data_IF_756375500362
#
_entry.id   IF_756375500362
#
_cell.length_a   1.000
_cell.length_b   1.000
_cell.length_c   1.000
_cell.angle_alpha   90.00
_cell.angle_beta   90.00
_cell.angle_gamma   90.00
#
_symmetry.space_group_name_H-M   'P 1'
#
loop_
_entity.id
_entity.type
_entity.pdbx_description
1 polymer ?
#
# COMPACT_ATOMS: atom_id res chain seq x y z
N UNK A 1 5.15 11.09 27.71
CA UNK A 1 4.07 10.58 27.87
C UNK A 1 3.44 11.87 28.55
N UNK A 2 1.89 12.10 27.32
CA UNK A 2 1.55 13.46 27.69
C UNK A 2 0.28 12.89 28.90
N UNK A 3 0.32 13.42 30.15
CA UNK A 3 -0.83 12.83 31.15
C UNK A 3 -2.93 13.57 30.28
N UNK A 4 -3.34 11.89 30.81
CA UNK A 4 -4.52 11.96 30.14
C UNK A 4 -5.61 13.35 30.89
N UNK A 5 -5.40 14.06 31.85
CA UNK A 5 -5.61 15.35 32.12
C UNK A 5 -5.49 16.38 31.44
N UNK A 6 -4.29 16.85 30.74
CA UNK A 6 -3.90 17.71 29.91
C UNK A 6 -4.33 17.41 28.48
N UNK A 7 -5.25 16.40 28.03
CA UNK A 7 -5.54 15.86 27.04
C UNK A 7 -6.96 16.10 26.54
N UNK A 8 -7.43 15.92 27.83
CA UNK A 8 -9.18 16.45 27.87
C UNK A 8 -9.16 17.90 28.42
N UNK A 9 -8.20 18.57 28.96
CA UNK A 9 -8.17 20.12 29.09
C UNK A 9 -7.71 20.78 27.57
N UNK A 10 -7.38 19.80 26.22
CA UNK A 10 -7.06 20.66 25.36
C UNK A 10 -8.41 19.75 24.43
N UNK A 11 -9.38 19.52 24.72
CA UNK A 11 -10.50 18.87 24.18
C UNK A 11 -10.26 17.41 23.50
N UNK A 12 -9.32 16.69 23.69
CA UNK A 12 -9.35 15.12 23.29
C UNK A 12 -10.18 14.60 23.75
N UNK A 13 -11.06 13.71 22.71
CA UNK A 13 -11.55 12.86 23.92
C UNK A 13 -11.16 11.52 24.38
N UNK A 14 -11.16 10.73 25.87
CA UNK A 14 -10.21 9.99 26.29
C UNK A 14 -11.48 9.16 27.02
N UNK A 15 -10.90 7.64 26.98
CA UNK A 15 -11.46 6.89 27.20
C UNK A 15 -10.64 5.73 27.92
N UNK A 16 -10.68 4.96 29.30
CA UNK A 16 -10.54 3.96 29.74
C UNK A 16 -11.19 2.73 29.76
N UNK A 17 -9.97 1.71 29.95
CA UNK A 17 -9.93 0.36 30.86
C UNK A 17 -9.20 -0.26 31.61
N UNK A 18 -9.83 -1.15 32.23
CA UNK A 18 -8.69 -2.52 33.06
C UNK A 18 -9.10 -3.38 32.15
N UNK A 19 -8.13 -4.25 31.67
CA UNK A 19 -7.96 -5.76 30.89
C UNK A 19 -7.85 -6.83 31.98
N UNK A 20 -9.14 -7.16 32.29
CA UNK A 20 -8.50 -8.87 32.98
C UNK A 20 -7.71 -9.96 32.00
N UNK A 21 -7.43 -10.94 32.86
CA UNK A 21 -7.14 -12.44 31.98
C UNK A 21 -8.55 -12.83 31.68
N UNK A 22 -8.27 -12.76 30.22
CA UNK A 22 -9.09 -13.70 29.18
C UNK A 22 -9.83 -12.50 28.63
N UNK A 23 -9.36 -11.66 28.91
CA UNK A 23 -10.33 -10.40 27.88
C UNK A 23 -9.30 -9.93 26.94
N UNK A 24 -9.88 -9.53 25.63
CA UNK A 24 -9.30 -8.70 24.56
C UNK A 24 -9.47 -7.10 24.40
N UNK A 25 -8.31 -6.52 24.11
CA UNK A 25 -8.71 -5.45 24.12
C UNK A 25 -8.12 -5.17 22.07
N UNK A 26 -9.11 -5.07 21.50
CA UNK A 26 -9.31 -4.21 20.06
C UNK A 26 -8.91 -2.76 20.39
N UNK A 27 -8.56 -2.24 19.31
CA UNK A 27 -7.57 -0.96 19.09
C UNK A 27 -7.97 -0.77 17.44
N UNK A 28 -9.07 0.44 17.46
CA UNK A 28 -9.19 0.77 15.78
C UNK A 28 -8.58 1.78 15.57
N UNK A 29 -7.90 1.92 13.92
CA UNK A 29 -7.36 2.91 12.87
C UNK A 29 -7.58 4.27 13.80
N UNK A 30 -6.47 4.91 13.77
CA UNK A 30 -6.24 6.18 14.69
C UNK A 30 -6.93 6.49 15.87
N UNK A 31 -6.84 5.15 16.57
CA UNK A 31 -6.80 5.37 18.00
C UNK A 31 -5.27 5.27 18.70
N UNK A 32 -5.12 6.37 19.44
CA UNK A 32 -3.85 6.82 20.27
C UNK A 32 -4.14 6.09 21.46
N UNK A 33 -3.45 5.15 22.02
CA UNK A 33 -3.18 4.24 23.18
C UNK A 33 -1.86 4.64 24.16
N UNK A 34 -2.47 4.52 25.54
CA UNK A 34 -1.23 3.97 26.48
C UNK A 34 -1.88 3.04 27.18
N UNK A 35 -0.68 2.07 27.79
CA UNK A 35 -0.44 1.12 28.29
C UNK A 35 -0.14 1.47 29.91
N UNK A 36 -0.24 0.62 30.84
CA UNK A 36 0.44 0.21 32.16
C UNK A 36 -0.01 -0.80 32.86
N UNK A 37 0.76 -1.13 33.15
CA UNK A 37 0.20 -2.52 33.99
C UNK A 37 0.61 -2.30 35.45
N UNK A 38 -0.88 -2.76 36.11
CA UNK A 38 -1.32 -2.98 37.96
C UNK A 38 0.00 -4.15 38.42
N UNK A 39 0.72 -5.17 37.51
CA UNK A 39 1.52 -5.95 38.69
C UNK A 39 2.16 -6.56 37.35
N UNK A 40 2.71 -7.98 37.82
CA UNK A 40 3.57 -9.17 36.81
C UNK A 40 1.90 -9.19 35.93
N UNK A 41 2.40 -8.68 34.59
CA UNK A 41 1.51 -9.27 33.71
C UNK A 41 2.27 -9.57 32.32
N UNK A 42 1.70 -10.71 31.87
CA UNK A 42 1.65 -11.40 30.34
C UNK A 42 1.00 -11.16 29.43
N UNK A 43 0.73 -10.32 28.27
CA UNK A 43 0.06 -9.90 27.04
C UNK A 43 0.77 -10.61 25.86
N UNK A 44 -0.04 -10.76 24.78
CA UNK A 44 0.14 -11.23 23.73
C UNK A 44 -0.27 -9.68 22.52
N UNK A 45 0.23 -9.25 21.41
CA UNK A 45 -0.62 -8.12 20.84
C UNK A 45 -0.42 -8.63 19.44
N UNK A 46 -1.13 -8.77 18.63
CA UNK A 46 -0.79 -8.85 17.06
C UNK A 46 -1.69 -7.41 15.83
N UNK A 47 -1.31 -6.88 15.02
CA UNK A 47 -2.22 -6.03 13.92
C UNK A 47 -2.38 -6.97 13.18
N UNK A 48 -3.30 -6.44 12.62
CA UNK A 48 -4.59 -7.12 11.37
C UNK A 48 -4.94 -6.25 10.78
N UNK A 49 -5.68 -6.27 9.55
CA UNK A 49 -5.79 -5.55 8.73
C UNK A 49 -7.57 -6.24 8.41
N UNK A 50 -8.58 -5.26 8.13
CA UNK A 50 -9.64 -5.47 8.03
C UNK A 50 -10.22 -5.22 6.20
N UNK A 51 -11.15 -5.84 5.74
CA UNK A 51 -11.08 -5.15 4.80
C UNK A 51 -11.30 -3.91 3.99
N UNK A 52 -12.39 -2.63 4.81
CA UNK A 52 -12.50 -1.88 4.91
C UNK A 52 -11.06 -1.19 5.61
N UNK A 53 -9.84 -1.29 5.88
CA UNK A 53 -8.72 -0.92 6.22
C UNK A 53 -8.32 -0.40 4.95
N UNK A 54 -8.17 -0.71 4.12
CA UNK A 54 -7.56 -0.20 2.64
C UNK A 54 -7.48 0.64 2.27
N UNK A 55 -9.09 1.40 2.14
CA UNK A 55 -9.39 2.59 2.27
C UNK A 55 -8.86 3.97 3.36
N UNK A 56 -8.45 3.51 5.10
CA UNK A 56 -7.98 4.16 5.82
C UNK A 56 -6.18 3.83 5.13
N UNK A 57 -6.00 3.51 4.85
CA UNK A 57 -4.08 3.11 4.83
C UNK A 57 -3.96 3.93 3.70
N UNK A 58 -4.87 4.06 2.12
CA UNK A 58 -3.99 5.00 1.95
C UNK A 58 -3.67 6.88 2.45
N UNK A 59 -4.82 7.00 3.15
CA UNK A 59 -4.25 8.14 3.71
C UNK A 59 -3.59 7.84 4.95
N UNK A 60 -3.14 7.23 5.35
CA UNK A 60 -2.14 7.13 6.72
C UNK A 60 -1.10 6.66 5.89
N UNK A 61 -0.52 6.30 4.13
CA UNK A 61 0.63 6.57 3.69
C UNK A 61 1.01 7.55 3.01
N UNK A 62 0.08 8.62 2.82
CA UNK A 62 0.34 9.99 2.41
C UNK A 62 0.73 10.85 3.30
N UNK A 63 0.15 10.52 4.89
CA UNK A 63 0.14 11.24 6.38
C UNK A 63 1.79 10.72 6.10
N UNK A 64 2.07 9.65 6.40
CA UNK A 64 3.72 8.92 6.37
C UNK A 64 4.36 9.62 5.49
N UNK A 65 4.29 10.03 4.59
CA UNK A 65 4.91 9.96 3.42
C UNK A 65 5.32 11.75 3.66
N UNK A 66 3.72 13.06 3.71
CA UNK A 66 4.31 13.72 4.23
C UNK A 66 4.97 14.03 6.03
N UNK A 67 5.35 13.39 6.76
CA UNK A 67 5.77 13.42 7.96
C UNK A 67 7.31 12.73 7.99
N UNK A 68 7.68 12.27 6.66
CA UNK A 68 8.93 11.70 6.96
C UNK A 68 9.03 10.35 7.32
N UNK A 69 8.15 9.99 7.50
CA UNK A 69 7.79 8.57 8.67
C UNK A 69 8.19 6.96 7.37
N UNK A 70 9.35 6.72 7.95
CA UNK A 70 9.42 4.85 6.96
C UNK A 70 8.54 4.19 7.33
N UNK A 71 7.40 3.79 6.38
CA UNK A 71 6.40 2.35 6.58
C UNK A 71 7.06 1.12 6.91
N UNK A 72 6.37 0.35 7.75
CA UNK A 72 7.12 -0.89 7.80
C UNK A 72 7.21 -1.81 6.41
N UNK A 73 6.01 -1.56 5.39
CA UNK A 73 6.40 -2.51 4.10
C UNK A 73 5.33 -1.66 3.08
N UNK A 74 5.96 -1.94 1.66
CA UNK A 74 5.15 -0.98 0.84
C UNK A 74 3.78 -1.35 0.64
N UNK A 75 3.21 -0.24 0.41
CA UNK A 75 1.72 0.04 0.05
C UNK A 75 1.71 -0.62 -1.34
N UNK A 76 2.82 -0.05 -2.54
CA UNK A 76 2.83 -0.49 -3.70
C UNK A 76 2.35 -2.07 -4.04
N UNK A 77 3.22 -2.44 -3.10
CA UNK A 77 3.83 -3.83 -3.11
C UNK A 77 2.44 -4.96 -2.92
N UNK A 78 1.64 -4.15 -2.02
CA UNK A 78 0.44 -4.69 -1.22
C UNK A 78 -0.60 -4.57 -2.13
N UNK A 79 -1.10 -3.64 -2.65
CA UNK A 79 -1.97 -3.27 -3.84
C UNK A 79 -1.61 -4.27 -5.51
N UNK A 80 -0.71 -4.32 -5.61
CA UNK A 80 -0.04 -5.07 -6.26
C UNK A 80 -0.35 -7.09 -6.14
N UNK A 81 0.01 -6.90 -4.62
CA UNK A 81 0.02 -8.45 -4.22
C UNK A 81 -1.72 -8.76 -4.67
N UNK A 82 -2.10 -7.65 -4.23
CA UNK A 82 -4.23 -8.09 -4.19
C UNK A 82 -4.15 -8.52 -5.11
N UNK A 83 -4.29 -7.41 -6.31
CA UNK A 83 -4.48 -6.99 -7.54
C UNK A 83 -4.41 -8.02 -8.26
N UNK A 84 -3.04 -9.01 -8.53
CA UNK A 84 -2.52 -10.28 -9.38
C UNK A 84 -3.11 -11.69 -8.71
N UNK A 85 -3.38 -11.61 -6.93
CA UNK A 85 -3.20 -13.09 -6.73
C UNK A 85 -5.16 -13.63 -6.78
N UNK A 86 -5.93 -12.62 -6.90
CA UNK A 86 -7.10 -12.68 -7.35
C UNK A 86 -7.89 -13.61 -6.50
N UNK A 87 -7.14 -14.18 -4.83
CA UNK A 87 -7.60 -14.81 -4.19
C UNK A 87 -8.34 -14.11 -3.11
N UNK A 88 -8.42 -13.16 -2.63
CA UNK A 88 -9.11 -11.94 -1.45
C UNK A 88 -10.69 -11.92 -1.80
N UNK A 89 -11.06 -11.86 -0.85
CA UNK A 89 -12.50 -11.16 -1.01
C UNK A 89 -13.00 -10.34 -2.49
N UNK A 90 -13.80 -10.12 -2.90
CA UNK A 90 -14.82 -9.38 -3.78
C UNK A 90 -14.32 -7.75 -3.36
N UNK A 91 -14.65 -7.81 -2.13
CA UNK A 91 -14.67 -6.56 -1.54
C UNK A 91 -13.12 -5.49 -1.48
N UNK A 92 -12.43 -6.69 -1.15
CA UNK A 92 -11.34 -6.39 -1.07
C UNK A 92 -10.65 -5.72 -2.28
N UNK A 93 -11.23 -6.50 -3.67
CA UNK A 93 -10.64 -6.43 -4.82
C UNK A 93 -11.38 -4.94 -5.07
N UNK A 94 -12.73 -4.81 -4.49
CA UNK A 94 -13.27 -3.31 -5.10
C UNK A 94 -12.38 -2.48 -4.04
N UNK A 95 -12.15 -2.17 -3.34
CA UNK A 95 -11.23 -1.48 -2.86
C UNK A 95 -10.15 -0.97 -3.12
N UNK A 96 -9.38 -2.49 -3.56
CA UNK A 96 -8.02 -2.39 -4.31
C UNK A 96 -7.87 -1.57 -5.53
N UNK A 97 -8.92 -1.41 -6.26
CA UNK A 97 -9.40 -1.21 -8.13
C UNK A 97 -8.83 0.61 -8.12
N UNK A 98 -9.46 1.35 -6.78
CA UNK A 98 -9.20 2.68 -7.19
C UNK A 98 -8.12 3.02 -6.70
N UNK A 99 -7.20 2.48 -5.74
CA UNK A 99 -5.91 2.52 -5.07
C UNK A 99 -5.16 2.49 -6.58
N UNK A 100 -5.06 0.86 -6.83
CA UNK A 100 -4.89 0.87 -8.00
C UNK A 100 -4.58 1.74 -9.54
N UNK A 101 -5.80 2.06 -9.92
CA UNK A 101 -6.02 3.14 -10.95
C UNK A 101 -5.12 4.26 -10.34
N UNK A 102 -5.20 4.70 -9.44
CA UNK A 102 -4.35 6.00 -8.78
C UNK A 102 -2.38 5.98 -9.14
N UNK A 103 -2.22 4.68 -8.42
CA UNK A 103 -0.83 4.40 -8.82
C UNK A 103 -0.66 4.19 -10.24
N UNK A 104 -1.11 3.17 -11.01
CA UNK A 104 -0.83 3.62 -12.48
C UNK A 104 -0.58 4.60 -13.00
N UNK A 105 -2.05 5.81 -12.94
CA UNK A 105 -2.16 7.42 -13.74
C UNK A 105 -0.80 7.98 -12.85
N UNK A 106 -0.74 7.94 -11.51
CA UNK A 106 0.43 8.26 -11.38
C UNK A 106 2.21 8.14 -11.90
N UNK A 107 2.37 6.81 -11.70
CA UNK A 107 2.85 6.45 -12.53
C UNK A 107 3.55 6.53 -13.81
N UNK A 108 2.47 6.56 -14.86
CA UNK A 108 2.81 7.38 -15.79
C UNK A 108 2.65 8.58 -15.97
N UNK A 109 2.00 9.33 -15.15
CA UNK A 109 2.36 10.77 -15.12
C UNK A 109 3.81 11.29 -15.29
N UNK A 110 4.42 10.46 -13.94
CA UNK A 110 5.74 11.22 -13.44
C UNK A 110 6.73 10.53 -14.11
N UNK A 111 6.73 9.07 -14.62
CA UNK A 111 7.69 8.66 -15.96
C UNK A 111 7.94 9.68 -17.21
N UNK A 112 6.73 10.15 -17.80
CA UNK A 112 6.45 11.12 -18.58
C UNK A 112 7.11 12.28 -18.64
N UNK A 113 7.04 12.99 -16.98
CA UNK A 113 7.27 14.08 -16.98
C UNK A 113 9.27 13.75 -17.02
N UNK A 114 9.37 12.81 -16.32
CA UNK A 114 11.16 12.30 -16.45
C UNK A 114 11.54 12.18 -17.63
N UNK A 115 11.27 11.73 -18.99
CA UNK A 115 11.64 11.77 -19.94
C UNK A 115 11.31 13.28 -20.60
N UNK A 116 10.03 14.23 -20.54
CA UNK A 116 10.01 15.19 -20.68
C UNK A 116 11.75 16.24 -20.43
N UNK A 117 11.90 15.96 -18.83
CA UNK A 117 12.72 16.81 -18.62
C UNK A 117 14.03 16.23 -19.22
N UNK A 118 14.55 15.08 -19.62
CA UNK A 118 15.62 14.30 -20.15
C UNK A 118 16.45 13.11 -19.46
N UNK A 119 15.06 12.74 -19.13
CA UNK A 119 15.95 11.35 -18.51
C UNK A 119 15.46 10.24 -19.61
N UNK A 120 17.06 9.43 -20.04
CA UNK A 120 17.08 8.66 -21.09
C UNK A 120 17.46 7.29 -20.80
N UNK A 121 17.56 6.91 -19.55
CA UNK A 121 18.29 5.69 -19.00
C UNK A 121 17.64 5.08 -18.21
N UNK A 122 16.89 4.20 -18.63
CA UNK A 122 15.48 3.13 -18.10
C UNK A 122 16.11 1.75 -17.73
N UNK A 123 16.13 1.03 -16.52
CA UNK A 123 16.60 -0.05 -16.42
C UNK A 123 15.76 -1.01 -15.34
N UNK A 124 15.22 -2.38 -16.03
CA UNK A 124 14.64 -2.78 -14.82
C UNK A 124 15.19 -3.81 -13.94
N UNK A 125 14.44 -3.62 -12.66
CA UNK A 125 15.33 -4.44 -11.64
C UNK A 125 14.82 -5.73 -11.60
N UNK A 126 15.46 -6.98 -11.55
CA UNK A 126 15.25 -8.14 -11.39
C UNK A 126 15.08 -8.67 -10.14
N UNK A 127 13.67 -9.11 -9.57
CA UNK A 127 13.36 -9.19 -8.46
C UNK A 127 14.48 -10.78 -7.98
N UNK A 128 14.33 -10.87 -8.47
CA UNK A 128 15.08 -12.72 -8.17
C UNK A 128 16.56 -13.02 -8.88
N UNK A 129 17.73 -12.48 -7.94
CA UNK A 129 19.23 -12.68 -8.81
C UNK A 129 19.32 -13.27 -7.08
N UNK A 130 19.35 -14.23 -6.26
CA UNK A 130 20.11 -14.95 -5.50
C UNK A 130 21.45 -15.36 -6.01
N UNK A 131 21.46 -14.69 -6.92
CA UNK A 131 22.78 -14.89 -8.09
C UNK A 131 24.40 -14.55 -6.75
N UNK A 132 24.73 -15.80 -6.83
CA UNK A 132 26.45 -16.40 -7.17
C UNK A 132 27.09 -15.58 -6.90
N UNK A 133 28.39 -15.37 -5.81
CA UNK A 133 29.37 -14.22 -5.12
C UNK A 133 29.95 -13.95 -6.46
N UNK A 134 30.04 -13.01 -7.88
CA UNK A 134 31.14 -12.90 -9.54
C UNK A 134 31.42 -11.82 -9.05
N UNK A 135 32.80 -11.31 -9.09
CA UNK A 135 33.04 -10.47 -8.56
C UNK A 135 32.41 -8.88 -9.42
N UNK A 136 31.95 -7.99 -9.15
CA UNK A 136 31.22 -6.86 -9.71
C UNK A 136 31.49 -5.39 -8.70
N UNK A 137 32.51 -5.08 -8.91
CA UNK A 137 32.54 -3.37 -8.27
C UNK A 137 31.48 -2.61 -8.86
N UNK A 138 30.15 -2.76 -8.38
CA UNK A 138 28.98 -1.93 -8.39
C UNK A 138 28.54 -1.82 -7.03
N UNK A 139 27.61 -0.74 -6.96
CA UNK A 139 27.16 -0.87 -5.48
C UNK A 139 25.95 -1.56 -5.54
N UNK A 140 26.42 -2.50 -4.73
CA UNK A 140 25.37 -3.26 -4.69
C UNK A 140 24.96 -2.91 -3.35
N UNK A 141 23.11 -3.00 -3.91
CA UNK A 141 21.97 -2.71 -3.56
C UNK A 141 21.79 -3.92 -2.73
N UNK A 142 22.16 -3.87 -1.81
CA UNK A 142 22.22 -5.36 -1.13
C UNK A 142 20.69 -5.89 -0.93
N UNK A 143 20.38 -7.53 -1.19
CA UNK A 143 19.04 -7.75 -0.97
C UNK A 143 18.61 -7.41 0.41
N UNK A 144 19.00 -7.95 0.99
CA UNK A 144 19.16 -7.28 2.80
C UNK A 144 18.84 -6.17 3.15
N UNK A 145 19.04 -5.02 2.59
CA UNK A 145 18.46 -3.71 3.04
C UNK A 145 16.71 -3.77 2.27
N UNK A 146 16.13 -4.72 2.38
CA UNK A 146 14.39 -4.59 2.40
C UNK A 146 13.62 -3.17 1.06
N UNK A 147 14.35 -2.23 2.11
CA UNK A 147 13.83 -1.00 1.82
C UNK A 147 14.27 0.17 0.79
N UNK A 148 14.08 -0.22 -0.74
CA UNK A 148 14.25 0.72 -1.58
C UNK A 148 13.81 2.47 -1.37
N UNK A 149 13.86 2.83 -0.55
CA UNK A 149 13.18 4.33 0.63
C UNK A 149 13.90 5.74 -0.44
N UNK A 150 12.87 6.56 -0.92
CA UNK A 150 13.02 7.82 -0.81
C UNK A 150 13.51 8.46 0.17
N UNK A 151 14.66 9.44 -0.36
CA UNK A 151 15.80 9.94 0.67
C UNK A 151 14.97 11.20 0.97
N UNK A 152 14.03 11.27 0.41
CA UNK A 152 13.04 12.59 0.84
C UNK A 152 11.97 12.40 2.11
N UNK A 153 11.07 11.48 1.65
CA UNK A 153 10.09 11.46 1.81
C UNK A 153 9.76 9.74 2.70
N UNK A 154 11.30 8.86 2.74
CA UNK A 154 11.28 7.83 3.29
C UNK A 154 10.11 6.84 2.93
N UNK A 155 9.67 7.28 1.78
CA UNK A 155 8.34 5.93 1.52
C UNK A 155 8.98 5.19 0.89
N UNK A 156 8.76 3.47 0.83
CA UNK A 156 9.14 2.64 0.13
C UNK A 156 8.66 2.50 -0.92
N UNK A 157 9.71 2.62 -2.47
CA UNK A 157 9.15 2.16 -3.55
C UNK A 157 9.69 1.33 -3.96
N UNK A 158 8.16 0.62 -4.90
CA UNK A 158 8.22 -0.73 -5.33
C UNK A 158 8.06 -1.14 -6.90
N UNK A 159 7.38 0.07 -7.40
CA UNK A 159 7.22 0.36 -8.62
C UNK A 159 8.29 0.47 -9.74
N UNK A 160 8.35 1.57 -9.01
CA UNK A 160 9.94 2.50 -9.60
C UNK A 160 10.48 3.59 -8.89
N UNK A 161 11.24 3.87 -9.18
CA UNK A 161 12.51 4.71 -8.31
C UNK A 161 13.11 5.33 -9.10
N UNK A 162 13.94 6.55 -9.30
CA UNK A 162 15.39 6.75 -9.53
C UNK A 162 16.43 6.92 -8.72
N UNK A 163 17.54 6.69 -9.46
CA UNK A 163 18.51 6.52 -7.99
C UNK A 163 19.67 7.81 -9.20
N UNK A 164 20.00 8.50 -8.41
CA UNK A 164 21.13 9.20 -8.73
C UNK A 164 22.85 8.74 -8.56
N UNK A 165 23.64 8.38 -10.02
CA UNK A 165 24.37 7.37 -9.89
C UNK A 165 25.74 8.19 -8.67
N UNK A 166 25.67 9.54 -8.83
CA UNK A 166 26.63 10.14 -8.39
C UNK A 166 27.06 9.78 -6.63
N UNK A 167 25.57 10.14 -6.00
CA UNK A 167 25.73 10.28 -4.65
C UNK A 167 25.00 9.05 -4.08
N UNK A 168 24.50 7.81 -5.13
CA UNK A 168 23.84 6.45 -4.68
C UNK A 168 22.35 6.90 -3.76
N UNK A 169 21.78 7.81 -4.23
CA UNK A 169 20.74 8.33 -3.99
C UNK A 169 19.57 7.87 -4.27
N UNK A 170 18.81 7.34 -3.59
CA UNK A 170 17.21 6.87 -4.11
C UNK A 170 16.21 8.04 -3.74
N UNK A 171 15.18 8.51 -4.97
CA UNK A 171 14.35 9.39 -5.32
C UNK A 171 13.02 8.74 -5.88
N UNK A 172 11.84 8.82 -5.13
CA UNK A 172 10.35 8.50 -5.78
C UNK A 172 10.64 9.23 -7.11
N UNK A 173 9.55 8.96 -7.95
CA UNK A 173 9.33 9.24 -8.95
C UNK A 173 8.58 11.29 -8.86
N UNK A 174 7.91 11.21 -8.09
CA UNK A 174 7.79 12.49 -7.71
C UNK A 174 8.77 13.45 -6.98
N UNK A 175 9.54 13.48 -6.07
CA UNK A 175 11.29 13.67 -5.56
C UNK A 175 11.82 13.58 -6.52
N UNK A 176 11.82 13.07 -7.71
CA UNK A 176 12.64 12.84 -8.47
C UNK A 176 12.71 14.00 -9.41
N UNK A 177 11.13 14.39 -9.97
CA UNK A 177 10.89 15.09 -10.51
C UNK A 177 10.71 16.93 -10.28
N UNK A 178 10.87 16.87 -8.70
CA UNK A 178 11.31 17.78 -8.21
C UNK A 178 12.77 18.23 -8.06
N UNK A 179 13.60 17.32 -8.02
CA UNK A 179 14.99 17.34 -7.83
C UNK A 179 15.66 17.62 -9.40
N UNK A 180 15.35 16.96 -10.26
CA UNK A 180 15.78 17.46 -11.85
C UNK A 180 15.74 18.63 -11.98
N UNK A 181 14.86 19.40 -12.21
CA UNK A 181 14.66 20.24 -11.86
C UNK A 181 15.79 21.56 -12.00
N UNK A 182 17.04 20.75 -10.98
CA UNK A 182 17.80 22.00 -10.64
C UNK A 182 19.60 21.35 -11.39
N UNK A 183 19.75 20.33 -11.75
CA UNK A 183 20.45 19.49 -11.75
C UNK A 183 20.91 18.84 -12.86
N UNK A 184 22.27 18.56 -13.22
CA UNK A 184 22.78 17.65 -15.00
C UNK A 184 22.04 16.38 -14.30
N UNK A 185 21.62 15.73 -15.94
CA UNK A 185 20.66 14.35 -15.60
C UNK A 185 21.85 13.24 -16.35
N UNK A 186 23.02 13.61 -16.46
CA UNK A 186 23.40 12.34 -17.28
C UNK A 186 23.93 11.23 -16.13
N UNK A 187 23.94 11.21 -14.84
CA UNK A 187 23.72 10.76 -13.16
C UNK A 187 22.92 9.84 -13.10
N UNK A 188 21.63 10.23 -13.56
CA UNK A 188 20.37 9.93 -13.08
C UNK A 188 19.56 8.62 -14.02
N UNK A 189 19.17 7.53 -13.18
CA UNK A 189 18.54 6.59 -14.13
C UNK A 189 17.10 6.06 -13.27
N UNK A 190 16.51 5.78 -14.24
CA UNK A 190 14.75 5.55 -13.33
C UNK A 190 15.20 3.99 -13.74
N UNK A 191 15.04 2.72 -12.28
CA UNK A 191 14.67 1.89 -12.11
C UNK A 191 13.20 1.10 -11.76
N UNK A 192 12.94 0.03 -12.12
CA UNK A 192 11.40 -0.43 -12.52
C UNK A 192 11.57 -1.77 -12.21
N UNK A 193 10.17 -1.94 -11.74
CA UNK A 193 10.03 -3.72 -11.45
C UNK A 193 9.03 -3.92 -12.67
N UNK A 194 7.91 -2.70 -13.14
CA UNK A 194 6.78 -3.38 -13.96
C UNK A 194 7.34 -2.19 -15.24
N UNK A 195 6.67 -2.67 -16.18
CA UNK A 195 6.80 -1.40 -17.16
C UNK A 195 5.05 -1.30 -16.95
N UNK A 196 5.01 -0.10 -18.12
CA UNK A 196 3.27 0.15 -18.07
C UNK A 196 2.30 -0.69 -18.29
N UNK A 197 3.01 -1.77 -19.44
CA UNK A 197 2.22 -2.37 -20.32
C UNK A 197 1.46 -3.27 -19.34
N UNK A 198 2.49 -3.82 -18.55
CA UNK A 198 2.41 -4.98 -17.12
C UNK A 198 1.40 -4.54 -16.29
N UNK A 199 1.41 -3.15 -15.38
CA UNK A 199 0.94 -2.24 -14.49
C UNK A 199 -0.75 -2.33 -15.40
N UNK A 200 -0.61 -1.94 -16.71
CA UNK A 200 -2.18 -2.08 -17.07
C UNK A 200 -2.90 -3.15 -17.72
N UNK A 201 -2.02 -3.98 -17.39
CA UNK A 201 -2.62 -5.73 -17.44
C UNK A 201 -3.20 -6.25 -16.41
N UNK A 202 -2.28 -5.98 -14.80
CA UNK A 202 -2.94 -6.72 -13.99
C UNK A 202 -4.03 -5.61 -13.51
N UNK A 203 -3.99 -3.95 -14.31
CA UNK A 203 -5.41 -3.49 -13.83
C UNK A 203 -6.59 -3.88 -14.11
N UNK A 204 -6.83 -3.91 -15.92
CA UNK A 204 -7.46 -4.84 -16.61
C UNK A 204 -7.71 -6.13 -16.20
N UNK A 205 -6.80 -7.28 -15.83
CA UNK A 205 -7.39 -8.52 -14.85
C UNK A 205 -8.10 -8.06 -14.28
N UNK A 206 -7.70 -6.96 -13.03
CA UNK A 206 -8.96 -6.41 -11.77
C UNK A 206 -10.18 -7.03 -12.02
N UNK A 207 -9.84 -5.57 -13.48
CA UNK A 207 -11.82 -5.16 -13.97
C UNK A 207 -12.16 -6.28 -14.38
N UNK A 208 -11.82 -6.90 -15.19
CA UNK A 208 -12.48 -8.14 -15.41
C UNK A 208 -12.85 -8.97 -14.71
N UNK A 209 -12.03 -9.66 -13.23
CA UNK A 209 -12.48 -10.02 -12.66
C UNK A 209 -13.68 -9.77 -11.68
N UNK A 210 -13.81 -8.04 -11.64
CA UNK A 210 -14.79 -7.91 -10.78
C UNK A 210 -16.21 -7.96 -11.75
N UNK A 211 -15.97 -7.57 -12.83
CA UNK A 211 -17.13 -7.79 -14.06
C UNK A 211 -17.60 -9.27 -13.93
N UNK A 212 -17.09 -10.02 -13.79
CA UNK A 212 -17.57 -11.62 -14.49
C UNK A 212 -17.89 -12.13 -13.13
N UNK A 213 -17.78 -11.58 -11.80
CA UNK A 213 -18.28 -11.56 -10.69
C UNK A 213 -19.56 -11.38 -10.33
N UNK A 214 -20.04 -10.08 -10.69
CA UNK A 214 -20.52 -9.30 -10.38
C UNK A 214 -22.30 -9.87 -11.72
N UNK A 215 -21.55 -9.78 -12.59
CA UNK A 215 -22.24 -10.23 -13.84
C UNK A 215 -22.89 -11.97 -13.22
N UNK A 216 -22.33 -13.19 -12.72
CA UNK A 216 -22.80 -14.55 -11.98
C UNK A 216 -23.29 -14.17 -10.83
N UNK A 217 -23.37 -13.24 -9.84
CA UNK A 217 -23.88 -13.10 -8.58
C UNK A 217 -25.73 -12.34 -9.26
N UNK A 218 -25.57 -11.46 -10.56
CA UNK A 218 -26.84 -11.18 -11.08
C UNK A 218 -27.59 -12.10 -11.86
N UNK A 219 -26.77 -13.21 -12.14
CA UNK A 219 -27.79 -14.87 -12.59
C UNK A 219 -28.30 -15.35 -11.25
N UNK A 220 -27.63 -15.36 -10.34
CA UNK A 220 -28.30 -16.45 -9.51
C UNK A 220 -29.09 -15.83 -8.16
N UNK A 221 -29.33 -14.47 -8.41
CA UNK A 221 -30.67 -13.42 -8.06
C UNK A 221 -31.43 -13.81 -8.84
N UNK A 222 -31.42 -13.47 -10.10
CA UNK A 222 -32.28 -14.09 -11.14
C UNK A 222 -33.21 -15.18 -11.15
N UNK A 223 -32.57 -16.08 -10.58
CA UNK A 223 -32.62 -18.03 -10.71
C UNK A 223 -33.48 -18.09 -9.19
N UNK A 224 -33.05 -17.24 -8.51
CA UNK A 224 -33.84 -17.24 -6.74
C UNK A 224 -35.35 -16.15 -6.53
N UNK A 225 -36.02 -16.45 -7.38
CA UNK A 225 -37.63 -15.42 -6.74
C UNK A 225 -38.70 -16.53 -6.66
N UNK A 226 -39.86 -16.41 -6.18
CA UNK A 226 -40.44 -17.15 -4.89
C UNK A 226 -41.56 -18.09 -5.41
N UNK A 227 -41.37 -19.41 -5.30
CA UNK A 227 -42.42 -20.23 -5.35
C UNK A 227 -44.13 -19.76 -4.66
N UNK A 228 -44.35 -19.73 -5.67
CA UNK A 228 -46.05 -19.03 -5.20
C UNK A 228 -47.00 -19.77 -4.42
N UNK A 229 -47.30 -19.28 -2.88
CA UNK A 229 -47.96 -19.50 -2.27
C UNK A 229 -49.34 -19.50 -2.72
N UNK A 230 -49.76 -20.96 -2.77
CA UNK A 230 -51.46 -20.80 -3.04
C UNK A 230 -52.24 -20.82 -2.22
N UNK A 231 -52.68 -19.99 -2.18
CA UNK A 231 -53.86 -19.45 -1.12
C UNK A 231 -55.08 -20.23 -1.51
N UNK A 232 -55.43 -21.17 -0.32
CA UNK A 232 -56.53 -22.43 -0.74
C UNK A 232 -57.59 -21.50 -0.14
N UNK A 233 -58.67 -21.19 -0.81
CA UNK A 233 -59.85 -20.44 -0.18
C UNK A 233 -61.02 -21.60 0.01
N UNK A 234 -61.26 -21.52 0.71
CA UNK A 234 -62.88 -22.26 1.36
C UNK A 234 -63.43 -23.68 1.10
N UNK A 235 -63.75 -24.97 1.60
CA UNK A 235 -65.39 -24.81 1.68
C UNK A 235 -65.33 -25.10 3.43
#
# INVERSE_FOLDING_TARGET
MVPPPQLVEHGCPLSRLVQEKGQFVVIFPGAFTSTIACGYSVSESVYFATQDWLLQAAECFEHMKASCEPPTFSFEKLILGIATEHRENLDTCRWTLPLLRKMCENEQRYRTQLVEMGLKTFERLRLDEAAEPKKAKRPRLRPEDSNHECDFCRISCHVSMVVNMQDDILYCLEHAVHCLQRKNMKSWKLLYTYDMDELRSILRKLEQHLESQESSQTKVDSDSSPLKKKIAKKK
#
